data_IF_373674400834
#
_entry.id   IF_373674400834
#
_cell.length_a   1.000
_cell.length_b   1.000
_cell.length_c   1.000
_cell.angle_alpha   90.00
_cell.angle_beta   90.00
_cell.angle_gamma   90.00
#
_symmetry.space_group_name_H-M   'P 1'
#
loop_
_entity.id
_entity.type
_entity.pdbx_description
1 polymer ?
#
# COMPACT_ATOMS: atom_id res chain seq x y z
N UNK A 1 -19.73 -34.36 -9.04
CA UNK A 1 -21.06 -34.97 -9.86
C UNK A 1 -20.61 -36.21 -10.82
N UNK A 2 -19.96 -36.36 -11.25
CA UNK A 2 -19.49 -37.57 -12.34
C UNK A 2 -19.25 -38.89 -11.06
N UNK A 3 -19.34 -38.77 -10.13
CA UNK A 3 -18.48 -39.37 -9.10
C UNK A 3 -19.62 -40.01 -8.28
N UNK A 4 -20.74 -38.99 -8.17
CA UNK A 4 -21.85 -39.12 -7.57
C UNK A 4 -22.76 -40.44 -7.97
N UNK A 5 -22.80 -39.71 -9.02
CA UNK A 5 -23.70 -40.77 -10.25
C UNK A 5 -23.13 -42.36 -10.28
N UNK A 6 -22.13 -42.45 -9.78
CA UNK A 6 -22.09 -43.85 -10.00
C UNK A 6 -21.75 -44.68 -8.80
N UNK A 7 -22.01 -43.77 -7.37
CA UNK A 7 -22.02 -44.52 -6.35
C UNK A 7 -23.28 -45.29 -5.75
N UNK A 8 -23.55 -46.65 -5.18
CA UNK A 8 -24.04 -47.14 -5.11
C UNK A 8 -25.51 -46.42 -4.35
N UNK A 9 -26.47 -46.95 -4.27
CA UNK A 9 -27.48 -46.53 -3.10
C UNK A 9 -27.05 -46.88 -1.46
N UNK A 10 -27.07 -45.44 -0.75
CA UNK A 10 -27.30 -45.75 0.35
C UNK A 10 -25.57 -44.93 0.51
N UNK A 11 -24.79 -44.36 -0.56
CA UNK A 11 -23.71 -43.48 -0.02
C UNK A 11 -24.02 -42.37 -0.17
N UNK A 12 -23.96 -41.21 0.63
CA UNK A 12 -23.87 -40.17 0.15
C UNK A 12 -22.43 -39.23 0.09
N UNK A 13 -22.13 -38.29 -0.34
CA UNK A 13 -20.92 -37.76 -0.91
C UNK A 13 -20.93 -36.24 -0.04
N UNK A 14 -20.51 -35.66 1.31
CA UNK A 14 -20.58 -34.80 1.37
C UNK A 14 -19.13 -33.84 1.92
N UNK A 15 -18.79 -32.85 1.38
CA UNK A 15 -17.83 -31.88 1.66
C UNK A 15 -17.67 -31.59 2.65
N UNK A 16 -16.77 -31.92 4.14
CA UNK A 16 -16.82 -31.45 5.18
C UNK A 16 -16.18 -30.17 5.08
N UNK A 17 -15.28 -30.10 4.61
CA UNK A 17 -14.58 -28.75 4.46
C UNK A 17 -14.28 -28.76 2.89
N UNK A 18 -14.35 -27.43 2.09
CA UNK A 18 -13.60 -26.72 1.10
C UNK A 18 -12.73 -25.93 1.14
N UNK A 19 -11.34 -25.88 1.13
CA UNK A 19 -10.32 -24.88 1.29
C UNK A 19 -10.30 -24.01 -0.01
N UNK A 20 -11.08 -24.62 -1.32
CA UNK A 20 -10.61 -23.35 -2.26
C UNK A 20 -11.42 -22.51 -2.10
N UNK A 21 -13.05 -22.63 -1.92
CA UNK A 21 -14.07 -21.86 -2.03
C UNK A 21 -13.54 -20.61 -0.95
N UNK A 22 -12.63 -21.00 0.12
CA UNK A 22 -12.33 -19.67 1.54
C UNK A 22 -11.42 -18.78 0.84
N UNK A 23 -10.15 -19.78 0.21
CA UNK A 23 -9.34 -18.85 -0.54
C UNK A 23 -10.14 -17.97 -1.96
N UNK A 24 -11.08 -18.66 -2.74
CA UNK A 24 -11.74 -17.80 -3.72
C UNK A 24 -12.24 -16.40 -3.15
N UNK A 25 -13.31 -16.67 -2.07
CA UNK A 25 -13.46 -15.58 -1.24
C UNK A 25 -12.84 -14.43 -0.74
N UNK A 26 -11.80 -15.16 -0.19
CA UNK A 26 -10.47 -14.05 0.69
C UNK A 26 -9.69 -13.40 -0.65
N UNK A 27 -10.02 -14.39 -1.54
CA UNK A 27 -8.74 -13.31 -3.06
C UNK A 27 -10.03 -12.28 -3.36
N UNK A 28 -11.23 -12.38 -3.68
CA UNK A 28 -12.11 -11.80 -4.38
C UNK A 28 -12.41 -10.39 -3.50
N UNK A 29 -12.73 -10.50 -2.06
CA UNK A 29 -12.61 -9.79 -0.84
C UNK A 29 -11.18 -8.60 -0.99
N UNK A 30 -9.91 -9.12 -1.18
CA UNK A 30 -8.87 -8.44 -1.04
C UNK A 30 -8.93 -8.02 -2.69
N UNK A 31 -9.25 -8.34 -3.99
CA UNK A 31 -9.59 -7.43 -5.22
C UNK A 31 -10.32 -6.68 -4.98
N UNK A 32 -11.46 -6.77 -4.32
CA UNK A 32 -12.55 -5.35 -4.38
C UNK A 32 -11.76 -4.46 -3.24
N UNK A 33 -10.98 -5.05 -2.36
CA UNK A 33 -10.61 -3.82 -1.42
C UNK A 33 -9.23 -2.89 -2.22
N UNK A 34 -8.79 -3.95 -2.72
CA UNK A 34 -7.56 -3.05 -4.03
C UNK A 34 -7.76 -2.19 -4.75
N UNK A 35 -9.09 -2.53 -5.62
CA UNK A 35 -10.19 -1.82 -6.19
C UNK A 35 -10.62 -0.22 -5.52
N UNK A 36 -10.75 -0.58 -4.59
CA UNK A 36 -11.48 0.73 -3.47
C UNK A 36 -10.46 1.53 -2.95
N UNK A 37 -9.52 1.11 -3.24
CA UNK A 37 -7.84 1.77 -2.65
C UNK A 37 -7.50 2.52 -3.48
N UNK A 38 -7.65 1.84 -4.70
CA UNK A 38 -7.48 2.41 -6.25
C UNK A 38 -8.46 4.06 -6.29
N UNK A 39 -9.46 3.40 -6.10
CA UNK A 39 -10.45 4.87 -6.21
C UNK A 39 -10.35 5.58 -5.38
N UNK A 40 -10.16 5.63 -3.95
CA UNK A 40 -9.82 6.56 -2.99
C UNK A 40 -8.50 7.69 -2.99
N UNK A 41 -7.74 6.38 -3.65
CA UNK A 41 -6.16 7.15 -4.09
C UNK A 41 -6.46 8.52 -5.55
N UNK A 42 -6.88 7.94 -6.19
CA UNK A 42 -7.52 8.70 -7.61
C UNK A 42 -8.17 10.07 -7.13
N UNK A 43 -9.50 10.03 -6.34
CA UNK A 43 -9.67 10.65 -5.71
C UNK A 43 -9.09 11.84 -5.34
N UNK A 44 -8.74 11.28 -4.14
CA UNK A 44 -7.55 12.39 -3.32
C UNK A 44 -6.40 13.16 -4.06
N UNK A 45 -5.95 12.45 -4.89
CA UNK A 45 -4.83 13.38 -6.48
C UNK A 45 -5.88 13.81 -6.96
N UNK A 46 -7.07 13.28 -7.26
CA UNK A 46 -8.12 14.71 -8.32
C UNK A 46 -8.17 16.04 -7.63
N UNK A 47 -8.37 15.56 -6.06
CA UNK A 47 -9.11 16.75 -5.69
C UNK A 47 -7.73 17.92 -5.16
N UNK A 48 -6.60 17.24 -4.68
CA UNK A 48 -5.24 18.07 -4.58
C UNK A 48 -4.67 18.08 -6.05
N UNK A 49 -4.35 18.12 -7.03
CA UNK A 49 -3.29 17.96 -8.40
C UNK A 49 -4.27 18.67 -9.31
N UNK A 50 -5.52 18.59 -9.51
CA UNK A 50 -6.67 18.55 -10.47
C UNK A 50 -6.83 17.96 -11.15
N UNK A 51 -8.35 18.48 -12.19
CA UNK A 51 -8.66 16.63 -12.74
C UNK A 51 -7.85 16.29 -13.32
N UNK A 52 -6.91 17.21 -14.80
CA UNK A 52 -6.15 16.58 -15.60
C UNK A 52 -4.80 15.92 -15.00
N UNK A 53 -4.04 16.77 -14.04
CA UNK A 53 -2.81 16.13 -13.34
C UNK A 53 -3.44 14.87 -12.92
N UNK A 54 -4.77 15.03 -11.68
CA UNK A 54 -4.89 13.57 -11.15
C UNK A 54 -5.33 12.23 -12.24
N UNK A 55 -6.12 12.90 -12.75
CA UNK A 55 -6.44 11.67 -13.98
C UNK A 55 -4.85 11.06 -14.73
N UNK A 56 -3.44 12.00 -14.64
CA UNK A 56 -2.99 11.18 -15.53
C UNK A 56 -1.93 10.42 -14.26
N UNK A 57 -1.74 10.78 -13.05
CA UNK A 57 -1.04 10.61 -12.23
C UNK A 57 -1.43 9.25 -11.84
N UNK A 58 -3.35 9.09 -11.53
CA UNK A 58 -4.34 8.42 -11.26
C UNK A 58 -4.31 6.91 -12.65
N UNK A 59 -4.06 7.18 -13.74
CA UNK A 59 -3.44 6.35 -14.62
C UNK A 59 -2.48 5.48 -14.56
N UNK A 60 -1.17 5.77 -14.46
CA UNK A 60 -0.22 5.26 -14.15
C UNK A 60 -0.12 4.41 -12.90
N UNK A 61 -0.90 4.62 -11.51
CA UNK A 61 -1.37 3.74 -10.32
C UNK A 61 -1.21 2.32 -10.61
N UNK A 62 -2.61 1.99 -12.18
CA UNK A 62 -3.20 0.69 -12.01
C UNK A 62 -2.26 -0.28 -13.33
N UNK A 63 -1.54 0.95 -14.15
CA UNK A 63 -0.27 0.18 -14.69
C UNK A 63 0.82 -0.43 -13.80
N UNK A 64 1.28 0.47 -13.08
CA UNK A 64 2.61 0.20 -11.93
C UNK A 64 1.55 -1.30 -11.12
N UNK A 65 0.83 -1.02 -10.77
CA UNK A 65 0.28 -2.45 -10.32
C UNK A 65 0.46 -3.62 -10.99
N UNK A 66 -0.38 -3.71 -12.15
CA UNK A 66 -0.27 -4.39 -13.45
C UNK A 66 1.62 -4.60 -13.72
N UNK A 67 2.22 -4.07 -13.59
CA UNK A 67 3.46 -4.19 -13.83
C UNK A 67 4.15 -5.24 -13.06
N UNK A 68 4.06 -4.55 -11.83
CA UNK A 68 4.54 -5.38 -10.33
C UNK A 68 4.01 -7.09 -10.48
N UNK A 69 2.50 -7.29 -10.63
CA UNK A 69 2.03 -8.38 -10.47
C UNK A 69 2.92 -9.16 -11.72
N UNK A 70 2.98 -8.69 -12.53
CA UNK A 70 3.88 -9.68 -13.92
C UNK A 70 5.00 -9.84 -13.76
N UNK A 71 6.06 -8.80 -12.74
CA UNK A 71 7.47 -9.18 -12.60
C UNK A 71 7.03 -10.45 -11.53
N UNK A 72 6.33 -10.40 -10.46
CA UNK A 72 6.03 -11.39 -9.84
C UNK A 72 5.94 -12.86 -10.32
N UNK A 73 5.13 -12.61 -10.55
CA UNK A 73 4.75 -13.79 -11.97
C UNK A 73 5.79 -14.48 -12.61
N UNK A 74 7.07 -13.22 -13.16
CA UNK A 74 7.93 -14.02 -13.98
C UNK A 74 9.26 -14.59 -12.64
N UNK A 75 9.03 -13.75 -11.68
CA UNK A 75 9.88 -14.43 -10.27
C UNK A 75 9.22 -15.52 -9.50
N UNK A 76 8.50 -16.22 -10.05
CA UNK A 76 7.77 -17.34 -9.55
C UNK A 76 6.69 -17.38 -8.20
N UNK A 77 6.93 -15.57 -7.69
CA UNK A 77 6.01 -15.16 -6.77
C UNK A 77 4.44 -15.69 -6.75
N UNK A 78 4.05 -16.36 -5.47
CA UNK A 78 2.97 -16.70 -5.63
C UNK A 78 1.94 -15.79 -4.75
N UNK A 79 0.60 -15.26 -5.73
CA UNK A 79 -0.13 -14.70 -4.77
C UNK A 79 -0.80 -15.14 -3.44
N UNK A 80 -0.44 -14.56 -2.58
CA UNK A 80 -1.02 -14.95 -1.34
C UNK A 80 -1.97 -13.54 -0.90
N UNK A 81 -2.23 -13.95 0.53
CA UNK A 81 -2.86 -13.01 1.05
C UNK A 81 -2.18 -11.50 1.70
N UNK A 82 -1.17 -12.08 2.50
CA UNK A 82 0.28 -11.28 2.30
C UNK A 82 0.72 -10.20 1.09
N UNK A 83 1.02 -10.87 -0.14
CA UNK A 83 1.62 -10.09 -0.76
C UNK A 83 0.37 -9.28 -1.40
N UNK A 84 -0.97 -9.23 -1.71
CA UNK A 84 -2.33 -8.72 -1.81
C UNK A 84 -1.88 -7.07 -0.77
N UNK A 85 -2.17 -7.60 0.35
CA UNK A 85 -2.28 -6.81 1.62
C UNK A 85 -0.95 -5.79 1.39
N UNK A 86 -0.16 -6.16 0.91
CA UNK A 86 1.17 -5.63 0.53
C UNK A 86 1.42 -4.51 -0.77
N UNK A 87 0.51 -4.98 -1.41
CA UNK A 87 0.45 -3.97 -2.90
C UNK A 87 -0.57 -2.68 -2.43
N UNK A 88 -1.53 -3.38 -1.62
CA UNK A 88 -2.64 -2.03 -1.02
C UNK A 88 -1.81 -0.90 0.06
N UNK A 89 -0.89 -1.73 0.57
CA UNK A 89 -0.18 -0.97 1.50
C UNK A 89 1.00 0.10 0.64
N UNK A 90 1.31 -0.40 0.07
CA UNK A 90 2.07 -0.04 -0.98
C UNK A 90 1.64 1.28 -2.07
N UNK A 91 0.30 0.74 -2.36
CA UNK A 91 -0.22 2.02 -3.12
C UNK A 91 0.10 3.25 -2.80
N UNK A 92 -0.14 3.86 -1.59
CA UNK A 92 0.29 5.28 -0.97
C UNK A 92 1.53 5.65 -1.68
N UNK A 93 2.53 4.50 -1.21
CA UNK A 93 4.17 4.67 -1.37
C UNK A 93 4.41 4.98 -2.82
N UNK A 94 4.09 4.34 -4.05
CA UNK A 94 4.29 3.60 -5.51
C UNK A 94 3.70 5.33 -5.77
N UNK A 95 2.48 5.87 -5.51
CA UNK A 95 1.80 7.04 -6.50
C UNK A 95 2.65 8.72 -6.01
N UNK A 96 3.29 8.44 -4.90
CA UNK A 96 4.36 9.63 -4.54
C UNK A 96 5.24 9.69 -5.80
N UNK A 97 6.00 9.32 -6.43
CA UNK A 97 6.83 8.99 -7.63
C UNK A 97 6.28 10.07 -8.36
N UNK A 98 4.94 9.52 -9.07
CA UNK A 98 4.16 10.26 -9.97
C UNK A 98 3.56 11.13 -9.85
N UNK A 99 3.09 11.40 -8.52
CA UNK A 99 2.62 12.82 -8.13
C UNK A 99 3.96 14.07 -8.18
N UNK A 100 5.00 13.38 -7.65
CA UNK A 100 5.84 14.51 -7.32
C UNK A 100 6.94 15.33 -9.00
N UNK A 101 6.61 13.95 -10.24
CA UNK A 101 6.86 14.64 -11.45
C UNK A 101 5.88 15.26 -12.15
N UNK A 102 4.72 14.59 -11.80
CA UNK A 102 3.70 15.81 -12.28
C UNK A 102 3.30 17.18 -11.89
N UNK A 103 3.86 17.29 -10.74
CA UNK A 103 3.49 18.62 -10.44
C UNK A 103 4.92 19.68 -10.21
N UNK A 104 6.04 18.85 -10.59
CA UNK A 104 7.15 19.87 -11.11
C UNK A 104 7.21 20.02 -12.26
N UNK A 105 6.39 18.83 -13.25
CA UNK A 105 6.47 19.55 -14.71
C UNK A 105 5.47 20.30 -14.64
N UNK A 106 4.03 20.46 -13.76
CA UNK A 106 3.28 21.30 -13.82
C UNK A 106 3.81 23.12 -13.87
N UNK A 107 4.48 23.11 -12.05
CA UNK A 107 5.38 24.10 -11.74
C UNK A 107 6.65 24.60 -12.67
N UNK A 108 7.12 23.95 -13.35
CA UNK A 108 7.69 24.56 -14.39
C UNK A 108 7.31 25.19 -15.64
N UNK A 109 6.30 24.42 -15.78
CA UNK A 109 5.37 24.60 -17.11
C UNK A 109 4.63 26.45 -16.64
N UNK A 110 4.16 26.46 -15.34
CA UNK A 110 3.46 27.52 -14.74
C UNK A 110 4.69 28.74 -15.18
N UNK A 111 6.01 28.44 -14.79
CA UNK A 111 6.95 29.10 -14.72
C UNK A 111 7.73 29.84 -15.67
N UNK A 112 6.75 29.28 -16.91
CA UNK A 112 7.17 29.89 -18.68
C UNK A 112 8.04 28.71 -19.13
N UNK A 113 8.60 27.93 -18.64
CA UNK A 113 9.56 26.96 -19.64
C UNK A 113 8.96 25.83 -20.51
N UNK A 114 9.15 25.80 -21.89
CA UNK A 114 8.55 24.94 -22.85
C UNK A 114 9.06 23.38 -22.49
N UNK A 115 7.69 22.99 -23.11
CA UNK A 115 7.09 21.78 -22.29
C UNK A 115 8.20 21.03 -22.43
N UNK A 116 9.56 20.87 -23.42
CA UNK A 116 9.73 19.46 -23.81
C UNK A 116 11.35 19.41 -22.91
N UNK A 117 11.58 21.20 -22.74
CA UNK A 117 12.56 21.49 -21.77
C UNK A 117 12.29 20.67 -20.18
N UNK A 118 10.91 21.19 -20.08
CA UNK A 118 10.44 21.11 -19.24
C UNK A 118 10.11 19.76 -18.62
N UNK A 119 9.83 18.48 -19.34
CA UNK A 119 9.96 16.88 -19.52
C UNK A 119 10.99 16.30 -19.10
N UNK A 120 12.39 17.12 -19.82
CA UNK A 120 13.74 16.85 -19.74
C UNK A 120 14.67 17.09 -18.54
N UNK A 121 14.19 18.34 -18.06
CA UNK A 121 15.10 18.69 -17.02
C UNK A 121 13.98 18.51 -15.61
N UNK A 122 12.63 17.93 -15.59
CA UNK A 122 12.25 17.25 -14.33
C UNK A 122 12.58 15.93 -14.04
N UNK A 123 12.47 15.20 -15.41
CA UNK A 123 13.57 13.41 -15.38
C UNK A 123 14.71 13.99 -14.81
N UNK A 124 15.57 14.29 -15.23
CA UNK A 124 17.23 14.50 -14.58
C UNK A 124 17.08 15.17 -13.32
N UNK A 125 16.83 15.89 -12.82
CA UNK A 125 16.98 16.76 -11.64
C UNK A 125 16.17 15.81 -10.82
N UNK A 126 14.42 15.04 -10.88
CA UNK A 126 14.30 14.14 -9.64
C UNK A 126 14.52 13.03 -9.71
N UNK A 127 15.78 12.33 -11.16
CA UNK A 127 16.11 10.87 -10.72
C UNK A 127 16.50 10.70 -9.68
N UNK A 128 17.52 11.03 -9.00
CA UNK A 128 18.41 10.80 -8.04
C UNK A 128 17.05 10.85 -6.43
N UNK A 129 17.06 12.07 -6.15
CA UNK A 129 16.28 12.31 -5.41
C UNK A 129 15.02 11.22 -5.26
N UNK A 130 14.20 11.22 -6.17
CA UNK A 130 12.94 9.43 -6.02
C UNK A 130 14.08 8.18 -5.69
N UNK A 131 14.99 8.17 -6.33
CA UNK A 131 15.48 6.84 -6.53
C UNK A 131 15.82 6.51 -5.27
N UNK A 132 16.56 7.70 -4.22
CA UNK A 132 17.10 7.87 -2.38
C UNK A 132 16.14 7.42 -1.95
N UNK A 133 14.87 8.04 -2.22
CA UNK A 133 13.60 8.09 -1.23
C UNK A 133 13.22 6.50 -1.18
N UNK A 134 13.22 6.22 -2.48
CA UNK A 134 12.44 4.65 -2.61
C UNK A 134 13.56 3.93 -2.35
N UNK A 135 14.64 4.16 -2.41
CA UNK A 135 15.63 2.64 -1.47
C UNK A 135 15.65 2.89 -0.79
N UNK A 136 15.49 4.16 0.35
CA UNK A 136 15.62 4.62 1.59
C UNK A 136 14.45 3.46 2.20
N UNK A 137 13.23 3.28 1.77
CA UNK A 137 12.09 2.66 2.21
C UNK A 137 12.38 1.16 1.33
N UNK A 138 13.32 0.64 0.84
CA UNK A 138 13.49 -0.56 0.40
C UNK A 138 14.36 -0.87 1.68
N UNK A 139 15.45 0.04 1.97
CA UNK A 139 16.36 -0.95 3.28
C UNK A 139 16.34 -0.76 4.77
N UNK A 140 14.62 0.14 4.93
CA UNK A 140 13.81 -0.18 6.16
C UNK A 140 13.18 -1.38 6.27
N UNK A 141 12.54 -1.92 4.92
CA UNK A 141 12.20 -3.22 5.14
C UNK A 141 12.75 -4.85 4.68
N UNK A 142 14.42 -4.35 4.21
CA UNK A 142 15.99 -4.78 4.30
C UNK A 142 15.67 -6.26 4.94
N UNK A 143 15.53 -5.72 6.79
CA UNK A 143 15.70 -6.81 7.50
C UNK A 143 14.63 -7.95 7.58
N UNK A 144 13.33 -7.64 7.02
CA UNK A 144 12.35 -8.51 7.21
C UNK A 144 12.63 -9.32 5.92
N UNK A 145 13.23 -8.90 4.80
CA UNK A 145 13.61 -10.22 4.43
C UNK A 145 14.74 -11.03 4.27
N UNK A 146 15.35 -10.71 5.04
CA UNK A 146 16.73 -11.57 5.63
C UNK A 146 16.51 -12.16 6.41
N UNK A 147 15.00 -12.13 7.85
CA UNK A 147 14.56 -12.71 8.36
C UNK A 147 14.75 -14.71 8.35
N UNK A 148 15.36 -15.30 9.14
CA UNK A 148 15.12 -16.90 8.68
C UNK A 148 14.26 -17.68 9.27
N UNK A 149 14.14 -17.05 10.50
CA UNK A 149 12.65 -17.59 11.14
C UNK A 149 11.34 -18.44 10.57
N UNK A 150 10.35 -19.11 10.52
CA UNK A 150 9.38 -18.95 10.31
C UNK A 150 8.12 -17.95 10.24
N UNK A 151 8.20 -16.96 11.29
CA UNK A 151 7.77 -15.65 10.80
C UNK A 151 8.44 -15.05 9.59
N UNK A 152 9.25 -15.49 9.63
CA UNK A 152 10.67 -14.38 8.67
C UNK A 152 10.02 -15.09 7.22
N UNK A 153 9.01 -15.91 6.47
CA UNK A 153 8.61 -16.60 5.28
C UNK A 153 7.59 -15.23 4.84
N UNK A 154 6.65 -15.77 5.74
CA UNK A 154 5.24 -13.94 5.79
C UNK A 154 5.83 -12.63 5.76
N UNK A 155 6.98 -12.33 6.38
CA UNK A 155 7.92 -11.20 6.15
C UNK A 155 8.29 -11.08 5.13
N UNK A 156 9.14 -11.99 4.63
CA UNK A 156 10.15 -11.85 3.27
C UNK A 156 9.19 -11.51 2.42
N UNK A 157 8.18 -12.02 2.08
CA UNK A 157 6.71 -11.73 0.87
C UNK A 157 6.71 -10.64 0.83
N UNK A 158 6.47 -9.51 1.94
CA UNK A 158 6.29 -7.78 2.32
C UNK A 158 7.35 -7.44 1.99
N UNK A 159 8.88 -7.50 1.89
CA UNK A 159 9.63 -6.76 1.90
C UNK A 159 10.14 -6.46 0.11
N UNK A 160 10.13 -7.92 -0.36
CA UNK A 160 10.70 -8.16 -1.88
C UNK A 160 8.74 -7.94 -2.57
N UNK A 161 7.51 -7.29 -2.23
CA UNK A 161 6.55 -6.79 -2.82
C UNK A 161 6.88 -5.38 -2.85
N UNK A 162 7.35 -4.78 -1.66
CA UNK A 162 7.51 -3.50 -1.65
C UNK A 162 8.49 -3.05 -2.44
N UNK A 163 9.78 -3.77 -2.46
CA UNK A 163 10.68 -3.50 -3.58
C UNK A 163 10.51 -3.34 -4.96
N UNK A 164 10.05 -4.22 -5.42
CA UNK A 164 9.70 -5.35 -6.98
C UNK A 164 8.44 -3.71 -7.05
N UNK A 165 7.77 -3.51 -6.30
CA UNK A 165 6.79 -2.30 -6.34
C UNK A 165 7.55 -0.60 -6.33
N UNK A 166 8.28 -0.53 -5.50
CA UNK A 166 8.59 0.70 -5.58
C UNK A 166 9.90 1.05 -6.64
N UNK A 167 10.58 -0.49 -6.79
CA UNK A 167 11.13 -0.07 -7.90
C UNK A 167 10.78 0.45 -9.45
N UNK A 168 9.39 -0.34 -9.73
CA UNK A 168 8.99 -0.03 -10.73
C UNK A 168 8.00 0.73 -10.76
N UNK A 169 7.52 1.42 -9.54
CA UNK A 169 7.13 2.76 -9.46
C UNK A 169 7.88 3.95 -9.88
N UNK A 170 9.03 3.84 -9.54
CA UNK A 170 10.75 5.23 -10.07
C UNK A 170 10.59 4.76 -11.35
N UNK A 171 10.88 3.60 -11.96
CA UNK A 171 11.26 3.62 -13.63
C UNK A 171 9.76 4.05 -14.51
N UNK A 172 8.70 3.37 -13.89
CA UNK A 172 7.63 3.90 -14.41
C UNK A 172 7.12 5.49 -14.71
N UNK A 173 7.41 6.18 -13.57
CA UNK A 173 7.19 7.44 -13.05
C UNK A 173 8.60 8.44 -13.82
N UNK A 174 9.96 7.76 -14.33
CA UNK A 174 10.42 8.62 -14.96
C UNK A 174 10.27 8.46 -16.73
N UNK A 175 9.66 7.39 -16.71
CA UNK A 175 9.54 7.43 -18.31
C UNK A 175 8.06 7.45 -18.79
N UNK A 176 7.04 7.26 -18.20
CA UNK A 176 5.75 7.10 -18.62
C UNK A 176 5.34 8.65 -17.90
N UNK A 177 4.88 8.80 -16.68
CA UNK A 177 4.94 10.29 -16.40
C UNK A 177 5.01 11.44 -17.30
N UNK A 178 5.94 11.63 -17.34
CA UNK A 178 6.55 13.12 -17.99
C UNK A 178 6.36 12.97 -19.37
N UNK A 179 6.12 11.42 -19.95
CA UNK A 179 5.42 11.21 -21.37
C UNK A 179 3.80 11.78 -21.48
N UNK A 180 2.95 11.27 -20.22
CA UNK A 180 1.82 11.39 -20.26
C UNK A 180 1.46 13.33 -19.76
N UNK A 181 2.48 13.83 -19.23
CA UNK A 181 2.22 14.93 -19.21
C UNK A 181 2.82 16.34 -20.03
N UNK A 182 3.33 15.35 -21.46
CA UNK A 182 3.77 16.35 -22.19
C UNK A 182 2.96 16.71 -23.67
N UNK A 183 1.70 15.47 -23.09
CA UNK A 183 0.43 14.94 -24.16
C UNK A 183 -0.42 16.20 -23.48
N UNK A 184 -1.08 15.55 -22.58
CA UNK A 184 -2.16 15.64 -21.73
C UNK A 184 -2.53 17.41 -20.64
N UNK A 185 -1.15 17.49 -20.42
CA UNK A 185 -1.28 18.85 -19.58
C UNK A 185 -0.77 20.24 -20.77
N UNK A 186 -1.95 20.55 -20.92
CA UNK A 186 -2.19 21.93 -21.81
C UNK A 186 -2.32 23.10 -21.00
N UNK A 187 -1.25 23.85 -20.97
CA UNK A 187 -1.46 25.62 -20.30
C UNK A 187 -2.30 26.17 -21.41
N UNK A 188 -3.09 26.87 -21.10
CA UNK A 188 -4.13 27.69 -21.58
C UNK A 188 -3.08 28.53 -21.54
N UNK A 189 -3.29 28.70 -23.34
CA UNK A 189 -2.53 30.08 -23.76
C UNK A 189 -3.67 31.19 -23.79
N UNK A 190 -2.55 32.50 -23.12
CA UNK A 190 -3.32 33.34 -22.96
C UNK A 190 -3.66 33.94 -21.55
N UNK A 191 -3.74 33.31 -20.04
CA UNK A 191 -3.76 33.84 -19.13
C UNK A 191 -2.48 34.53 -18.13
N UNK A 192 -2.52 35.60 -18.87
CA UNK A 192 -1.67 36.70 -18.59
C UNK A 192 -2.06 36.64 -16.78
N UNK A 193 -1.28 36.72 -15.93
CA UNK A 193 -0.89 37.25 -15.10
C UNK A 193 -2.04 37.90 -13.63
N UNK A 194 -3.47 37.61 -14.00
CA UNK A 194 -4.52 38.40 -13.32
C UNK A 194 -5.17 37.29 -12.39
N UNK A 195 -5.22 36.23 -12.42
CA UNK A 195 -6.23 34.76 -11.73
C UNK A 195 -5.55 34.38 -10.70
N UNK A 196 -4.56 34.60 -10.04
CA UNK A 196 -3.52 34.07 -8.83
C UNK A 196 -4.13 34.30 -7.63
N UNK A 197 -5.21 34.61 -7.38
CA UNK A 197 -5.84 35.58 -6.25
C UNK A 197 -6.71 34.36 -5.30
N UNK A 198 -7.56 33.40 -6.57
CA UNK A 198 -8.96 33.20 -5.43
C UNK A 198 -8.56 31.47 -4.90
N UNK A 199 -7.26 30.87 -5.67
CA UNK A 199 -7.00 29.91 -5.05
C UNK A 199 -5.54 29.84 -3.64
N UNK A 200 -5.17 31.48 -3.83
CA UNK A 200 -3.83 31.57 -3.14
C UNK A 200 -4.89 32.19 -1.69
N UNK A 201 -5.71 32.58 -1.83
CA UNK A 201 -6.83 33.53 -0.47
C UNK A 201 -6.50 32.69 0.36
N UNK A 202 -6.94 31.42 0.15
CA UNK A 202 -6.97 30.16 1.37
C UNK A 202 -5.53 29.36 1.97
N UNK A 203 -5.33 29.75 0.95
CA UNK A 203 -3.77 28.75 1.21
C UNK A 203 -2.88 30.31 1.89
N UNK A 204 -3.15 31.32 1.91
CA UNK A 204 -2.07 32.41 2.63
C UNK A 204 -2.84 32.58 3.83
N UNK A 205 -3.75 32.37 4.45
CA UNK A 205 -4.24 32.51 5.73
C UNK A 205 -3.79 31.49 6.49
N UNK A 206 -3.60 29.73 6.26
CA UNK A 206 -3.51 28.93 6.54
C UNK A 206 -1.54 28.64 6.39
N UNK A 207 -0.67 29.13 5.42
CA UNK A 207 0.19 30.04 5.28
C UNK A 207 0.37 30.31 6.47
N UNK A 208 0.38 32.02 6.34
CA UNK A 208 0.68 33.04 7.32
C UNK A 208 0.81 32.44 8.98
N UNK A 209 -0.60 31.38 9.03
CA UNK A 209 -0.34 30.88 10.48
C UNK A 209 0.75 29.75 11.09
N UNK A 210 1.07 28.95 9.70
CA UNK A 210 2.34 28.02 9.86
C UNK A 210 3.49 28.54 9.86
N UNK A 211 3.64 29.91 9.35
CA UNK A 211 4.95 30.67 9.66
C UNK A 211 5.09 31.11 10.72
N UNK A 212 4.02 31.84 11.23
CA UNK A 212 3.91 32.61 12.38
C UNK A 212 4.31 31.22 13.75
N UNK A 213 4.17 30.64 13.40
CA UNK A 213 3.79 28.73 14.03
C UNK A 213 5.39 28.76 14.26
N UNK A 214 5.83 28.30 12.84
CA UNK A 214 7.24 27.98 12.42
C UNK A 214 8.15 29.24 13.09
N UNK A 215 8.24 30.65 12.69
CA UNK A 215 8.92 31.66 13.93
C UNK A 215 8.96 31.33 15.44
N UNK A 216 7.74 30.63 15.94
CA UNK A 216 7.29 30.37 17.30
C UNK A 216 8.25 29.21 17.74
N UNK A 217 8.43 28.56 16.97
CA UNK A 217 9.02 27.27 17.71
C UNK A 217 10.48 27.37 17.52
N UNK A 218 11.00 27.81 16.28
CA UNK A 218 11.92 28.05 16.12
C UNK A 218 12.87 29.69 17.21
N UNK A 219 12.37 30.41 17.65
CA UNK A 219 12.49 31.49 18.43
C UNK A 219 12.39 30.29 20.06
N UNK A 220 11.95 29.32 20.15
CA UNK A 220 11.72 28.71 21.45
C UNK A 220 12.68 27.44 21.59
N UNK A 221 13.67 27.17 20.63
CA UNK A 221 14.34 25.51 20.12
C UNK A 221 14.68 24.69 21.59
N UNK A 222 14.75 25.07 22.48
CA UNK A 222 15.00 24.67 24.03
C UNK A 222 14.00 23.94 24.09
N UNK A 223 12.48 24.33 24.49
CA UNK A 223 11.53 24.28 24.56
C UNK A 223 10.88 23.07 23.41
N UNK A 224 11.38 23.53 22.65
CA UNK A 224 10.67 22.15 21.52
C UNK A 224 11.47 20.84 21.30
N UNK A 225 12.92 21.10 21.74
CA UNK A 225 14.11 20.04 21.99
C UNK A 225 13.38 19.41 23.37
N UNK A 226 12.98 19.65 24.28
CA UNK A 226 12.76 19.31 25.52
C UNK A 226 11.16 18.58 25.42
N UNK A 227 10.16 18.85 24.73
CA UNK A 227 8.76 18.73 24.11
C UNK A 227 9.49 17.78 23.65
N UNK A 228 10.24 17.48 22.31
CA UNK A 228 10.09 15.67 21.64
C UNK A 228 10.84 15.09 22.28
N UNK A 229 11.81 15.32 22.95
CA UNK A 229 13.06 14.39 23.76
C UNK A 229 11.42 13.43 24.96
N UNK A 230 10.65 14.25 25.39
CA UNK A 230 9.70 14.08 26.36
C UNK A 230 8.81 13.02 25.69
N UNK A 231 8.42 13.66 24.37
CA UNK A 231 7.30 13.00 23.74
C UNK A 231 7.78 11.14 22.98
N UNK A 232 9.26 11.55 22.67
CA UNK A 232 10.45 10.01 22.89
C UNK A 232 10.23 9.10 23.92
N UNK A 233 10.88 9.65 25.02
CA UNK A 233 10.56 8.86 26.15
C UNK A 233 8.96 8.32 26.63
N UNK A 234 8.18 9.14 26.80
CA UNK A 234 6.43 9.00 26.50
C UNK A 234 6.01 8.05 25.73
N UNK A 235 6.54 7.70 24.50
CA UNK A 235 6.10 7.00 22.98
C UNK A 235 6.96 5.61 23.59
N UNK A 236 8.33 5.21 23.94
CA UNK A 236 8.89 4.40 24.66
C UNK A 236 7.95 3.77 25.53
N UNK A 237 8.00 4.52 27.18
CA UNK A 237 6.85 3.94 28.07
C UNK A 237 5.62 3.87 27.91
N UNK A 238 5.27 4.12 26.03
CA UNK A 238 4.31 3.03 26.14
C UNK A 238 4.10 2.08 25.50
N UNK A 239 5.06 1.92 24.56
CA UNK A 239 4.98 0.18 24.40
C UNK A 239 5.15 -0.60 24.73
N UNK A 240 5.02 -0.45 26.18
CA UNK A 240 5.11 -1.39 27.35
C UNK A 240 3.45 -1.95 27.80
N UNK A 241 2.81 -1.00 26.81
CA UNK A 241 1.10 -1.60 27.06
C UNK A 241 0.35 -1.98 26.33
N UNK A 242 1.40 -1.62 24.74
CA UNK A 242 1.11 -2.78 23.85
C UNK A 242 0.88 -4.38 24.04
N UNK A 243 0.19 -5.07 23.94
CA UNK A 243 0.12 -6.34 24.12
C UNK A 243 0.83 -7.09 22.51
N UNK A 244 1.47 -7.76 22.69
CA UNK A 244 2.32 -8.35 21.78
C UNK A 244 1.43 -10.37 20.93
N UNK A 245 0.97 -9.48 19.89
CA UNK A 245 0.32 -10.76 19.56
C UNK A 245 0.99 -10.90 17.93
N UNK A 246 1.75 -12.22 17.46
CA UNK A 246 2.31 -12.00 16.75
C UNK A 246 1.10 -12.64 15.09
N UNK A 247 0.33 -13.21 15.39
CA UNK A 247 -0.87 -13.66 14.31
C UNK A 247 -2.27 -13.39 15.35
N UNK A 248 -3.09 -12.64 14.43
CA UNK A 248 -4.55 -12.57 15.17
C UNK A 248 -5.06 -14.02 14.72
N UNK A 249 -6.13 -14.47 15.44
CA UNK A 249 -7.19 -15.37 15.34
C UNK A 249 -7.65 -15.23 13.53
N UNK A 250 -7.78 -17.06 13.58
CA UNK A 250 -8.32 -17.37 12.46
C UNK A 250 -9.72 -16.71 11.92
N UNK A 251 -10.24 -15.68 10.79
CA UNK A 251 -11.34 -15.95 10.79
C UNK A 251 -12.18 -17.10 10.00
N UNK A 252 -11.71 -18.33 9.87
CA UNK A 252 -12.65 -19.27 9.89
C UNK A 252 -13.97 -19.46 10.81
N UNK A 253 -15.07 -19.49 10.26
CA UNK A 253 -15.80 -19.83 10.69
C UNK A 253 -15.95 -21.81 11.00
N UNK A 254 -14.89 -22.06 11.86
CA UNK A 254 -14.54 -23.58 12.20
C UNK A 254 -14.04 -23.53 13.84
N UNK A 255 -15.19 -24.74 14.63
CA UNK A 255 -14.72 -24.61 15.92
C UNK A 255 -14.06 -25.97 16.28
N UNK A 256 -12.53 -26.31 16.48
CA UNK A 256 -12.03 -27.69 16.88
C UNK A 256 -11.94 -27.30 18.39
N UNK A 257 -12.96 -29.04 18.54
CA UNK A 257 -13.02 -29.63 20.28
C UNK A 257 -11.84 -30.68 20.25
N UNK A 258 -10.95 -30.45 21.52
CA UNK A 258 -10.37 -31.46 21.64
C UNK A 258 -10.84 -32.26 22.87
N UNK A 259 -10.94 -33.43 23.03
CA UNK A 259 -11.88 -34.48 23.50
C UNK A 259 -10.56 -35.18 24.60
N UNK A 260 -10.08 -35.12 25.77
CA UNK A 260 -8.53 -35.88 26.11
C UNK A 260 -9.66 -36.99 27.19
N UNK A 261 -9.60 -37.99 27.16
CA UNK A 261 -10.16 -39.05 27.92
C UNK A 261 -9.04 -39.32 28.53
N UNK A 262 -9.12 -40.07 30.28
CA UNK A 262 -7.94 -40.77 31.07
C UNK A 262 -7.15 -42.07 30.46
N UNK A 263 -6.08 -42.08 29.97
CA UNK A 263 -5.39 -43.00 29.66
C UNK A 263 -5.76 -44.81 30.31
N UNK A 264 -5.96 -45.61 28.91
CA UNK A 264 -6.84 -46.89 29.18
C UNK A 264 -8.26 -47.17 28.88
N UNK A 265 -8.95 -45.69 28.62
CA UNK A 265 -10.20 -45.45 27.65
C UNK A 265 -10.24 -46.59 26.37
N UNK A 266 -11.26 -47.02 26.59
CA UNK A 266 -11.53 -48.21 25.31
C UNK A 266 -12.25 -46.79 24.23
N UNK A 267 -11.78 -47.39 23.27
CA UNK A 267 -12.14 -46.26 22.15
C UNK A 267 -13.82 -46.38 21.83
N UNK A 268 -14.52 -47.40 22.31
CA UNK A 268 -16.25 -47.87 22.37
C UNK A 268 -16.23 -46.74 23.28
N UNK A 269 -15.63 -46.44 24.57
CA UNK A 269 -16.54 -45.51 25.51
C UNK A 269 -16.17 -43.56 24.66
N UNK A 270 -15.04 -43.90 24.32
CA UNK A 270 -14.48 -42.52 23.28
C UNK A 270 -15.86 -41.97 22.48
N UNK A 271 -15.92 -43.06 21.95
CA UNK A 271 -17.02 -42.79 20.49
C UNK A 271 -18.64 -42.62 21.24
N UNK A 272 -18.90 -43.20 22.19
CA UNK A 272 -19.87 -43.34 23.00
C UNK A 272 -19.72 -41.42 23.76
N UNK A 273 -19.14 -41.18 24.20
CA UNK A 273 -18.67 -39.33 24.67
C UNK A 273 -18.82 -38.59 23.34
N UNK A 274 -18.16 -38.52 22.27
CA UNK A 274 -18.33 -37.90 20.93
C UNK A 274 -19.97 -37.81 20.28
N UNK A 275 -20.52 -38.77 21.03
CA UNK A 275 -22.23 -38.31 19.78
C UNK A 275 -22.74 -37.79 20.83
N UNK A 276 -22.77 -37.85 22.42
CA UNK A 276 -23.22 -37.04 23.32
C UNK A 276 -22.78 -35.49 23.42
N UNK A 277 -21.78 -35.19 22.72
CA UNK A 277 -21.51 -33.57 22.59
C UNK A 277 -22.29 -33.09 21.08
#
# INVERSE_FOLDING_TARGET
NDIESSLPIGYNLEIATYQADQVAKTINGVSVNVLQTLAIVLVVVILFLGLRTGLIVGAIVPFVMLATLSIMQFSDMKLERMSLATLIISLGLLVDNGIVIAEDFKRRLEDGVDRYNAMLQGSKELAVPLLSSSVTTVLFFLPLMLAEHVAGEYTRSISLVILITLLTSWVLALCVTPLLCYFFITLPKGKTSVNKESSKAESSKFYRYYETFLHWLLKHKALFMSAMLVLFIGSVLSMKYVAKQFFPDSDRTQILVNIDLPNGTSSTETNRQMKDI
#
